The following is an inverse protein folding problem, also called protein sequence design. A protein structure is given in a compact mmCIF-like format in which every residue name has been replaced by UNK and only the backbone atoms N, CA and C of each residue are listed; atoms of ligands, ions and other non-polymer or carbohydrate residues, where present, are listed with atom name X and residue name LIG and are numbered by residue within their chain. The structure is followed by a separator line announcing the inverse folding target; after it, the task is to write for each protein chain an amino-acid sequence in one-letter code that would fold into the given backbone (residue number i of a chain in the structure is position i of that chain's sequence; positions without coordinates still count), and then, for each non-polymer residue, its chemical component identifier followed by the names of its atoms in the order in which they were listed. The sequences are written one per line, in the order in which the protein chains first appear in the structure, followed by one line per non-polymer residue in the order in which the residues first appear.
data_IF_012395858123
#
_entry.id   IF_012395858123
#
_cell.length_a   1.000
_cell.length_b   1.000
_cell.length_c   1.000
_cell.angle_alpha   90.00
_cell.angle_beta   90.00
_cell.angle_gamma   90.00
#
_symmetry.space_group_name_H-M   'P 1'
#
loop_
_entity.id
_entity.type
_entity.pdbx_description
1 polymer ?
#
# COMPACT_ATOMS: atom_id res chain seq x y z
N UNK A 1 -10.09 4.98 -1.30
CA UNK A 1 -10.01 6.04 -0.64
C UNK A 1 -10.45 5.64 0.68
N UNK A 2 -11.79 5.33 0.61
CA UNK A 2 -12.85 5.36 2.40
C UNK A 2 -11.75 4.65 2.49
N UNK A 3 -11.07 3.07 2.43
CA UNK A 3 -10.84 1.97 3.45
C UNK A 3 -9.69 2.47 4.17
N UNK A 4 -8.54 3.54 2.98
CA UNK A 4 -7.35 3.82 3.55
C UNK A 4 -7.96 4.87 4.91
N UNK A 5 -8.83 5.98 4.50
CA UNK A 5 -9.26 6.99 5.00
C UNK A 5 -9.42 6.09 6.81
N UNK A 6 -10.54 5.16 7.18
CA UNK A 6 -10.86 4.66 8.26
C UNK A 6 -9.98 3.78 8.58
N UNK A 7 -8.61 3.19 8.00
CA UNK A 7 -7.40 2.57 8.78
C UNK A 7 -6.23 4.08 9.64
N UNK A 8 -6.91 4.85 8.50
CA UNK A 8 -6.16 6.01 8.97
C UNK A 8 -6.57 6.83 10.82
N UNK A 9 -8.23 7.03 10.60
CA UNK A 9 -8.63 7.53 11.67
C UNK A 9 -8.53 6.47 12.67
N UNK A 10 -8.92 5.03 12.44
CA UNK A 10 -9.59 4.26 13.93
C UNK A 10 -8.11 3.91 14.15
N UNK A 11 -7.01 2.97 13.23
CA UNK A 11 -6.29 1.62 13.52
C UNK A 11 -4.62 2.54 13.28
N UNK A 12 -4.55 3.63 12.87
CA UNK A 12 -2.95 3.96 12.15
C UNK A 12 -2.00 3.73 13.61
N UNK A 13 -3.01 4.06 14.78
CA UNK A 13 -1.90 4.07 16.15
C UNK A 13 -1.66 2.81 17.00
N UNK A 14 -2.69 1.89 16.22
CA UNK A 14 -2.95 0.45 16.94
C UNK A 14 -2.00 -0.46 16.32
N UNK A 15 -1.68 -0.62 14.87
CA UNK A 15 -1.09 -1.17 14.39
C UNK A 15 -0.08 -1.07 13.60
N UNK A 16 0.99 -1.29 13.60
CA UNK A 16 2.35 -1.06 12.62
C UNK A 16 2.66 -1.65 11.17
N UNK A 17 1.40 -2.56 10.76
CA UNK A 17 1.39 -3.19 9.55
C UNK A 17 -0.25 -3.48 9.06
N UNK A 18 -0.48 -3.13 7.80
CA UNK A 18 -1.49 -2.88 7.59
C UNK A 18 -1.46 -3.58 6.15
N UNK A 19 -2.39 -5.37 6.24
CA UNK A 19 -2.39 -5.73 4.78
C UNK A 19 -3.83 -5.88 4.15
N UNK A 20 -3.87 -5.05 3.39
CA UNK A 20 -4.88 -5.40 2.18
C UNK A 20 -4.98 -6.19 1.31
N UNK A 21 -6.11 -6.85 1.03
CA UNK A 21 -6.73 -8.01 0.61
C UNK A 21 -7.99 -7.98 -0.04
N UNK A 22 -8.17 -8.43 -1.34
CA UNK A 22 -9.61 -8.96 -2.11
C UNK A 22 -10.36 -9.93 -1.20
N UNK A 23 -11.73 -10.23 -1.57
CA UNK A 23 -12.59 -11.57 -0.62
C UNK A 23 -12.39 -12.49 -1.53
N UNK A 24 -11.75 -12.14 -2.40
CA UNK A 24 -11.69 -13.80 -2.91
C UNK A 24 -10.51 -14.54 -3.31
N UNK A 25 -9.36 -13.73 -1.98
CA UNK A 25 -8.61 -14.66 -2.21
C UNK A 25 -8.04 -14.98 -0.50
N UNK A 26 -7.23 -16.20 -0.85
CA UNK A 26 -6.82 -17.00 0.02
C UNK A 26 -5.09 -16.56 1.04
N UNK A 27 -5.83 -16.11 2.28
CA UNK A 27 -4.59 -15.72 3.33
C UNK A 27 -4.31 -17.00 3.60
N UNK A 28 -2.71 -17.11 4.22
CA UNK A 28 -2.26 -17.72 5.05
C UNK A 28 -2.15 -16.67 6.39
N UNK A 29 -2.24 -16.49 7.57
CA UNK A 29 -1.93 -15.34 8.64
C UNK A 29 -0.59 -15.62 8.73
N UNK A 30 -0.45 -16.80 9.49
CA UNK A 30 0.68 -16.71 10.05
C UNK A 30 2.34 -16.85 9.38
N UNK A 31 1.99 -16.96 7.73
CA UNK A 31 3.15 -16.11 7.03
C UNK A 31 3.71 -14.87 6.88
N UNK A 32 2.06 -14.38 6.71
CA UNK A 32 2.04 -12.49 6.94
C UNK A 32 3.24 -12.24 8.37
N UNK A 33 2.73 -13.21 9.42
CA UNK A 33 2.73 -12.76 10.70
C UNK A 33 4.41 -12.72 10.73
N UNK A 34 5.02 -13.96 9.93
CA UNK A 34 6.65 -14.32 10.26
C UNK A 34 7.22 -12.91 9.01
N UNK A 35 6.70 -13.07 7.98
CA UNK A 35 7.33 -12.14 7.30
C UNK A 35 7.49 -10.63 8.01
N UNK A 36 6.60 -9.77 8.76
CA UNK A 36 6.92 -8.40 9.00
C UNK A 36 7.80 -8.97 10.44
N UNK A 37 7.80 -9.25 11.17
CA UNK A 37 8.45 -10.04 12.39
C UNK A 37 9.94 -9.42 12.24
N UNK A 38 10.48 -9.65 10.86
CA UNK A 38 11.69 -9.16 10.10
C UNK A 38 12.04 -7.99 9.82
N UNK A 39 10.99 -7.03 9.67
CA UNK A 39 10.89 -5.66 8.99
C UNK A 39 10.94 -4.66 9.86
N UNK A 40 11.57 -3.67 9.48
CA UNK A 40 11.54 -2.34 10.41
C UNK A 40 10.61 -1.65 10.57
N UNK A 41 10.32 -1.12 11.50
CA UNK A 41 8.80 -0.39 11.49
C UNK A 41 8.81 0.82 11.08
N UNK A 42 10.22 1.59 10.72
CA UNK A 42 10.04 2.99 10.56
C UNK A 42 10.52 2.61 8.87
N UNK A 43 10.57 1.72 8.18
CA UNK A 43 10.68 1.56 6.81
C UNK A 43 9.51 2.38 6.08
N UNK A 44 9.50 3.18 5.03
CA UNK A 44 8.44 3.27 3.98
C UNK A 44 8.26 1.89 3.32
N UNK A 45 7.33 0.83 3.60
CA UNK A 45 7.20 -0.26 2.85
C UNK A 45 6.09 -0.24 2.71
N UNK A 46 5.93 -0.14 1.27
CA UNK A 46 4.76 -1.17 0.40
C UNK A 46 5.34 -2.45 -0.74
N UNK A 47 4.99 -3.49 -0.19
CA UNK A 47 5.37 -4.86 -0.62
C UNK A 47 4.07 -5.47 -0.88
N UNK A 48 3.69 -6.39 -2.26
CA UNK A 48 3.11 -7.39 -2.94
C UNK A 48 3.42 -7.57 -4.29
N UNK A 49 2.61 -7.90 -5.37
CA UNK A 49 2.75 -8.46 -6.28
C UNK A 49 3.15 -6.90 -7.10
N UNK A 50 4.01 -6.51 -7.88
CA UNK A 50 4.35 -5.24 -8.53
C UNK A 50 3.50 -5.77 -10.07
N UNK A 51 2.71 -4.21 -10.21
CA UNK A 51 2.40 -4.29 -12.01
C UNK A 51 2.82 -2.64 -12.19
N UNK A 52 2.55 -2.51 -14.07
CA UNK A 52 2.89 -1.35 -14.45
C UNK A 52 1.40 -0.94 -14.14
N UNK A 53 1.97 0.99 -13.97
CA UNK A 53 0.56 1.26 -14.66
C UNK A 53 -0.04 1.76 -15.72
N UNK A 54 -1.27 1.73 -16.07
CA UNK A 54 -1.98 1.89 -16.99
C UNK A 54 -1.78 3.59 -17.95
N UNK A 55 -1.31 3.25 -19.19
CA UNK A 55 -0.63 4.41 -19.96
C UNK A 55 0.87 4.42 -19.68
N UNK A 56 1.24 3.79 -19.26
CA UNK A 56 2.95 4.05 -19.02
C UNK A 56 3.74 4.74 -18.99
N UNK A 57 3.12 6.11 -18.64
CA UNK A 57 3.86 7.16 -18.25
C UNK A 57 4.30 7.53 -17.45
N UNK A 58 4.27 6.45 -16.10
CA UNK A 58 4.76 6.70 -14.49
C UNK A 58 5.71 6.07 -14.23
N UNK A 59 6.87 6.61 -13.63
CA UNK A 59 8.05 5.84 -13.38
C UNK A 59 7.63 4.82 -11.93
N UNK A 60 7.82 3.81 -11.69
CA UNK A 60 7.36 2.84 -10.53
C UNK A 60 6.25 1.92 -10.58
N UNK A 61 6.04 1.01 -9.58
CA UNK A 61 4.80 0.00 -9.86
C UNK A 61 3.98 0.68 -8.69
N UNK A 62 2.70 -0.30 -9.08
CA UNK A 62 1.98 -0.56 -8.11
C UNK A 62 1.67 -1.76 -7.39
N UNK A 63 1.11 -2.32 -6.12
CA UNK A 63 0.87 -3.17 -5.98
C UNK A 63 -0.71 -3.82 -6.26
N UNK A 64 -0.58 -5.04 -6.98
CA UNK A 64 -2.05 -5.43 -7.40
C UNK A 64 -2.81 -6.01 -5.99
N UNK A 65 -3.71 -5.86 -5.88
CA UNK A 65 -4.57 -5.99 -4.79
C UNK A 65 -5.13 -7.64 -4.93
N UNK A 66 -5.16 -8.04 -6.15
CA UNK A 66 -5.68 -9.56 -5.95
C UNK A 66 -4.63 -10.49 -5.66
N UNK A 67 -3.63 -9.98 -5.16
CA UNK A 67 -2.82 -10.81 -4.15
C UNK A 67 -2.56 -10.56 -2.78
N UNK A 68 -3.14 -9.00 -2.64
CA UNK A 68 -3.30 -9.00 -1.14
C UNK A 68 -1.44 -8.08 -1.51
N UNK A 69 -1.53 -7.06 -0.33
CA UNK A 69 -0.42 -5.98 -0.37
C UNK A 69 0.11 -5.76 1.15
N UNK A 70 1.17 -5.46 1.68
CA UNK A 70 1.60 -4.66 3.16
C UNK A 70 1.98 -3.23 2.98
N UNK A 71 1.58 -2.57 3.63
CA UNK A 71 1.87 -1.09 4.20
C UNK A 71 2.12 -1.00 5.36
N UNK A 72 3.32 -0.19 5.46
CA UNK A 72 4.01 0.33 7.10
C UNK A 72 2.91 1.36 7.24
N UNK A 73 2.66 1.32 8.35
CA UNK A 73 2.32 2.24 9.53
C UNK A 73 2.92 3.54 8.84
N UNK A 74 4.39 3.90 8.81
CA UNK A 74 4.79 5.17 8.69
C UNK A 74 4.96 5.43 7.21
N UNK A 75 4.57 4.87 6.59
CA UNK A 75 4.11 5.06 5.00
C UNK A 75 3.10 5.20 4.49
N UNK A 76 1.50 5.01 5.57
CA UNK A 76 0.00 5.59 6.26
C UNK A 76 0.20 6.97 6.47
N UNK A 77 0.71 7.13 7.39
CA UNK A 77 1.00 8.37 7.81
C UNK A 77 1.52 9.61 7.32
N UNK A 78 2.83 9.04 6.51
CA UNK A 78 2.95 9.92 5.16
C UNK A 78 2.44 10.52 4.25
N UNK A 79 1.23 9.55 3.58
CA UNK A 79 0.42 9.48 2.83
C UNK A 79 -0.82 10.12 3.43
N UNK A 80 -1.18 10.26 4.87
CA UNK A 80 -2.34 10.97 5.57
C UNK A 80 -2.79 12.12 5.02
N UNK A 81 -1.60 13.43 4.91
CA UNK A 81 -2.00 14.62 4.31
C UNK A 81 -2.14 14.56 2.65
N UNK A 82 -2.16 13.82 2.19
CA UNK A 82 -2.25 14.08 0.73
C UNK A 82 -3.48 13.01 -0.02
N UNK A 83 -4.40 12.22 0.81
CA UNK A 83 -5.33 11.67 0.68
C UNK A 83 -6.83 12.36 -0.03
N UNK A 84 -6.63 13.63 0.42
CA UNK A 84 -7.74 14.17 -0.14
C UNK A 84 -7.45 14.83 -1.09
N UNK A 85 -6.17 15.52 -1.74
CA UNK A 85 -5.79 15.36 -3.03
C UNK A 85 -5.38 14.11 -3.74
N UNK A 86 -5.42 13.19 -3.64
CA UNK A 86 -5.47 11.76 -4.44
C UNK A 86 -6.92 11.38 -4.81
N UNK A 87 -7.94 12.06 -4.07
CA UNK A 87 -9.10 11.44 -4.09
C UNK A 87 -9.37 12.28 -5.48
N UNK A 88 -9.17 13.52 -5.29
CA UNK A 88 -9.68 14.52 -6.08
C UNK A 88 -9.24 13.97 -7.79
N UNK A 89 -7.91 13.83 -7.79
CA UNK A 89 -7.36 12.95 -9.42
C UNK A 89 -7.20 11.88 -9.40
N UNK A 90 -8.72 11.28 -9.67
CA UNK A 90 -9.26 10.34 -10.31
C UNK A 90 -8.65 9.66 -11.76
N UNK A 91 -7.19 9.33 -11.56
CA UNK A 91 -6.59 8.61 -13.09
C UNK A 91 -7.07 7.31 -13.68
N UNK A 92 -7.46 6.27 -12.11
CA UNK A 92 -7.99 5.07 -12.62
C UNK A 92 -8.79 4.66 -11.39
N UNK A 93 -9.87 3.97 -12.17
CA UNK A 93 -11.04 3.02 -11.72
C UNK A 93 -10.92 2.24 -10.36
N UNK A 94 -9.54 1.24 -11.09
CA UNK A 94 -9.01 0.56 -9.69
C UNK A 94 -8.22 1.15 -8.93
N UNK A 95 -8.52 0.09 -7.84
CA UNK A 95 -8.43 1.30 -6.29
C UNK A 95 -7.13 1.06 -5.97
N UNK A 96 -7.00 -0.23 -6.46
CA UNK A 96 -5.21 -0.59 -5.80
C UNK A 96 -3.94 0.71 -6.88
N UNK A 97 -4.50 0.49 -7.97
CA UNK A 97 -4.01 1.56 -8.69
C UNK A 97 -4.04 2.99 -8.13
N UNK A 98 -5.17 3.36 -8.03
CA UNK A 98 -5.37 4.31 -7.55
C UNK A 98 -4.10 4.72 -6.57
N UNK A 99 -3.82 3.45 -5.67
CA UNK A 99 -3.31 3.93 -4.29
C UNK A 99 -2.29 4.11 -4.55
N UNK A 100 -1.96 3.02 -5.05
CA UNK A 100 0.04 2.82 -5.51
C UNK A 100 0.51 4.31 -6.13
N UNK A 101 -0.71 4.97 -7.04
CA UNK A 101 -0.38 6.48 -7.99
C UNK A 101 0.27 7.44 -6.74
N UNK A 102 -1.33 7.57 -5.44
CA UNK A 102 -1.31 8.33 -4.31
C UNK A 102 0.28 8.02 -3.79
N UNK A 103 0.51 6.93 -3.39
CA UNK A 103 1.99 6.52 -2.35
C UNK A 103 3.50 7.32 -3.42
N UNK A 104 3.18 6.84 -4.67
CA UNK A 104 4.40 7.11 -5.54
C UNK A 104 4.44 8.45 -5.54
N UNK A 105 3.57 9.22 -6.08
CA UNK A 105 3.65 10.88 -6.23
C UNK A 105 4.02 11.83 -4.94
N UNK A 106 3.80 10.56 -3.92
CA UNK A 106 4.09 11.58 -2.50
C UNK A 106 5.21 11.04 -1.75
N UNK A 107 5.40 9.95 -2.23
CA UNK A 107 6.47 9.29 -0.78
C UNK A 107 7.77 8.67 -2.10
N UNK A 108 7.52 8.09 -3.30
CA UNK A 108 8.44 7.71 -4.57
C UNK A 108 8.95 6.44 -4.20
N UNK A 109 7.89 6.01 -2.90
CA UNK A 109 8.08 4.15 -2.93
C UNK A 109 6.83 3.97 -3.90
N UNK A 110 7.66 2.73 -4.46
CA UNK A 110 7.25 1.52 -5.58
C UNK A 110 6.76 0.99 -4.79
N UNK A 111 5.98 -0.28 -5.31
CA UNK A 111 5.35 -1.39 -4.92
C UNK A 111 6.60 -2.73 -5.27
N UNK A 112 7.33 -3.21 -3.75
CA UNK A 112 8.47 -4.38 -4.19
C UNK A 112 7.75 -5.77 -3.86
N UNK A 113 8.49 -6.61 -4.20
CA UNK A 113 7.94 -8.04 -4.26
C UNK A 113 8.68 -8.48 -3.43
N UNK A 114 9.92 -8.15 -2.63
CA UNK A 114 10.87 -8.89 -1.99
C UNK A 114 11.82 -7.16 -1.41
N UNK A 115 11.71 -7.51 -0.06
CA UNK A 115 12.68 -6.53 0.76
C UNK A 115 13.88 -6.95 0.99
N UNK A 116 14.93 -6.38 0.37
CA UNK A 116 16.18 -6.71 0.82
C UNK A 116 16.55 -6.61 2.42
N UNK A 117 17.17 -7.66 2.89
CA UNK A 117 17.16 -7.48 4.49
C UNK A 117 19.41 -7.27 4.71
#
# INVERSE_FOLDING_TARGET
YQTVRYLLEHYVNDFDWFFLVQDDTYTEAHRINRLVAHLSIDTLLYLGRPEEFIGGDTDGRYCYGGFGFLLSRSLLLRLQPHLESCRNDILSSRPDEWLGRCIIDHTAVSCTEEHEV
#
